data_IF_275261453543
#
_entry.id   IF_275261453543
#
_cell.length_a   1.000
_cell.length_b   1.000
_cell.length_c   1.000
_cell.angle_alpha   90.00
_cell.angle_beta   90.00
_cell.angle_gamma   90.00
#
_symmetry.space_group_name_H-M   'P 1'
#
loop_
_entity.id
_entity.type
_entity.pdbx_description
1 polymer ?
#
# COMPACT_ATOMS: atom_id res chain seq x y z
N UNK A 1 -12.38 1.98 -13.48
CA UNK A 1 -13.61 2.61 -13.65
C UNK A 1 -14.36 2.37 -12.25
N UNK A 2 -14.34 1.11 -11.84
CA UNK A 2 -15.31 0.78 -10.87
C UNK A 2 -14.70 1.41 -9.25
N UNK A 3 -13.42 1.43 -9.40
CA UNK A 3 -13.39 2.30 -7.91
C UNK A 3 -12.73 4.04 -7.66
N UNK A 4 -13.27 3.89 -8.88
CA UNK A 4 -13.56 6.12 -9.32
C UNK A 4 -14.82 6.17 -8.44
N UNK A 5 -15.81 5.09 -9.56
CA UNK A 5 -17.36 5.28 -8.81
C UNK A 5 -17.62 5.17 -7.75
N UNK A 6 -16.59 4.04 -7.23
CA UNK A 6 -16.88 4.08 -5.18
C UNK A 6 -16.46 5.20 -4.55
N UNK A 7 -14.97 5.53 -4.79
CA UNK A 7 -14.68 7.03 -4.28
C UNK A 7 -15.44 8.07 -4.20
N UNK A 8 -16.40 8.25 -5.43
CA UNK A 8 -17.71 9.46 -5.59
C UNK A 8 -18.46 9.29 -4.63
N UNK A 9 -19.23 7.90 -4.68
CA UNK A 9 -20.34 7.34 -3.45
C UNK A 9 -20.01 8.12 -2.31
N UNK A 10 -18.66 7.65 -1.93
CA UNK A 10 -18.29 7.63 -0.54
C UNK A 10 -18.36 9.22 -0.35
N UNK A 11 -17.81 10.39 -1.71
CA UNK A 11 -17.62 11.71 -1.36
C UNK A 11 -19.00 11.88 -1.09
N UNK A 12 -19.91 11.57 -2.14
CA UNK A 12 -21.28 11.83 -2.00
C UNK A 12 -22.22 11.91 -0.59
N UNK A 13 -21.77 10.65 -0.03
CA UNK A 13 -22.43 10.19 0.95
C UNK A 13 -22.01 11.17 2.15
N UNK A 14 -20.68 11.59 2.48
CA UNK A 14 -19.93 12.03 2.64
C UNK A 14 -20.76 13.86 2.85
N UNK A 15 -21.00 14.27 2.08
CA UNK A 15 -21.45 15.72 1.66
C UNK A 15 -23.69 15.70 1.70
N UNK A 16 -24.15 14.44 2.27
CA UNK A 16 -25.46 14.42 2.27
C UNK A 16 -26.36 14.57 0.95
N UNK A 17 -24.93 13.79 -0.47
CA UNK A 17 -26.15 13.88 -1.73
C UNK A 17 -26.40 12.60 -2.09
N UNK A 18 -27.38 11.37 -1.13
CA UNK A 18 -27.99 10.42 -1.17
C UNK A 18 -28.33 9.58 -2.76
N UNK A 19 -28.71 10.32 -3.24
CA UNK A 19 -28.91 10.44 -4.67
C UNK A 19 -27.63 9.97 -5.82
N UNK A 20 -26.88 11.23 -5.06
CA UNK A 20 -25.83 10.71 -5.85
C UNK A 20 -24.67 9.74 -5.54
N UNK A 21 -25.05 9.72 -4.36
CA UNK A 21 -23.94 8.51 -3.89
C UNK A 21 -24.41 6.93 -4.07
N UNK A 22 -25.67 6.95 -4.32
CA UNK A 22 -26.31 5.88 -5.03
C UNK A 22 -26.30 5.51 -6.09
N UNK A 23 -26.27 6.45 -7.17
CA UNK A 23 -26.21 5.82 -8.63
C UNK A 23 -24.79 5.81 -8.54
N UNK A 24 -23.75 6.54 -7.80
CA UNK A 24 -22.24 6.22 -7.95
C UNK A 24 -21.64 4.91 -7.61
N UNK A 25 -23.11 4.40 -6.18
CA UNK A 25 -22.51 3.24 -5.82
C UNK A 25 -23.21 1.99 -6.80
N UNK A 26 -23.95 2.14 -7.61
CA UNK A 26 -24.65 1.47 -8.34
C UNK A 26 -23.53 1.28 -10.01
N UNK A 27 -22.73 2.12 -10.34
CA UNK A 27 -21.92 2.89 -11.15
C UNK A 27 -20.83 1.26 -10.78
N UNK A 28 -20.21 1.62 -9.39
CA UNK A 28 -19.55 1.05 -9.00
C UNK A 28 -19.53 -0.90 -9.27
N UNK A 29 -20.83 -1.07 -9.40
CA UNK A 29 -20.52 -2.64 -9.37
C UNK A 29 -20.45 -3.20 -8.06
N UNK A 30 -20.50 -2.31 -6.88
CA UNK A 30 -19.66 -3.32 -5.64
C UNK A 30 -20.72 -2.99 -4.79
N UNK A 31 -21.49 -4.68 -4.46
CA UNK A 31 -22.84 -4.44 -3.20
C UNK A 31 -22.67 -3.69 -1.85
N UNK A 32 -23.63 -3.31 -1.93
CA UNK A 32 -23.87 -2.35 -0.19
C UNK A 32 -23.42 -3.62 0.89
N UNK A 33 -23.75 -4.68 0.51
CA UNK A 33 -23.60 -5.17 1.80
C UNK A 33 -22.04 -6.09 2.51
N UNK A 34 -21.44 -4.75 2.52
CA UNK A 34 -20.47 -4.72 3.20
C UNK A 34 -19.18 -5.90 3.29
N UNK A 35 -19.20 -7.01 2.75
CA UNK A 35 -18.72 -7.98 2.58
C UNK A 35 -17.76 -8.36 1.85
N UNK A 36 -17.52 -7.90 0.31
CA UNK A 36 -16.72 -7.29 -0.50
C UNK A 36 -16.32 -6.19 -0.90
N UNK A 37 -14.29 -6.53 -0.36
CA UNK A 37 -13.61 -5.57 -0.72
C UNK A 37 -13.63 -5.13 -2.22
N UNK A 38 -13.44 -3.48 -2.30
CA UNK A 38 -12.61 -3.33 -3.76
C UNK A 38 -11.91 -4.15 -4.57
N UNK A 39 -10.87 -4.63 -4.00
CA UNK A 39 -9.55 -5.37 -4.26
C UNK A 39 -9.99 -6.75 -4.76
N UNK A 40 -10.79 -7.38 -5.00
CA UNK A 40 -11.60 -8.55 -5.15
C UNK A 40 -12.45 -9.40 -4.51
N UNK A 41 -12.85 -10.41 -5.35
CA UNK A 41 -13.65 -11.79 -4.21
C UNK A 41 -12.66 -12.65 -3.75
N UNK A 42 -11.55 -12.98 -4.14
CA UNK A 42 -10.87 -14.18 -4.18
C UNK A 42 -9.70 -13.89 -3.36
N UNK A 43 -9.87 -13.45 -1.94
CA UNK A 43 -8.24 -13.14 -1.36
C UNK A 43 -8.19 -14.99 -0.65
N UNK A 44 -7.02 -14.64 -1.28
CA UNK A 44 -5.95 -15.88 -0.22
C UNK A 44 -6.07 -15.53 0.85
N UNK A 45 -5.91 -17.06 2.15
CA UNK A 45 -5.29 -16.99 3.17
C UNK A 45 -3.74 -17.14 3.07
N UNK A 46 -3.26 -16.65 4.50
CA UNK A 46 -2.41 -16.54 4.65
C UNK A 46 -1.28 -18.22 4.22
N UNK A 47 -1.60 -18.82 4.20
CA UNK A 47 -0.74 -20.42 3.20
C UNK A 47 -0.65 -20.27 2.05
N UNK A 48 -1.68 -19.50 1.30
CA UNK A 48 -2.16 -19.86 -0.23
C UNK A 48 -1.02 -18.32 -1.23
N UNK A 49 -0.86 -17.13 0.17
CA UNK A 49 -0.73 -16.37 -0.21
C UNK A 49 -2.36 -15.35 -0.48
N UNK A 50 -2.28 -14.04 -0.15
CA UNK A 50 -2.72 -12.77 -0.61
C UNK A 50 -3.37 -12.47 -1.84
N UNK A 51 -4.30 -11.83 -2.43
CA UNK A 51 -4.31 -11.50 -3.57
C UNK A 51 -5.03 -10.32 -3.54
N UNK A 52 -5.27 -9.32 -4.39
CA UNK A 52 -6.06 -8.17 -4.64
C UNK A 52 -7.02 -8.14 -5.63
N UNK A 53 -7.10 -9.32 -6.76
CA UNK A 53 -7.73 -9.88 -7.88
C UNK A 53 -7.62 -10.91 -8.01
N UNK A 54 -9.09 -11.49 -8.89
CA UNK A 54 -9.19 -13.04 -9.56
C UNK A 54 -7.61 -12.78 -10.68
N UNK A 55 -7.14 -13.66 -10.64
CA UNK A 55 -6.23 -13.92 -11.84
C UNK A 55 -6.48 -13.46 -12.99
N UNK A 56 -5.56 -12.81 -13.96
CA UNK A 56 -5.64 -12.29 -14.87
C UNK A 56 -4.71 -12.45 -15.86
N UNK A 57 -3.95 -13.07 -16.69
CA UNK A 57 -3.00 -12.98 -17.70
C UNK A 57 -3.32 -11.65 -18.76
N UNK A 58 -3.04 -10.83 -18.54
CA UNK A 58 -2.68 -9.51 -19.38
C UNK A 58 -1.40 -9.70 -20.63
N UNK A 59 -2.25 -8.76 -21.75
CA UNK A 59 -1.04 -8.82 -22.78
C UNK A 59 -0.94 -7.27 -23.12
N UNK A 60 -0.70 -6.88 -22.53
CA UNK A 60 -0.86 -5.61 -22.98
C UNK A 60 0.03 -5.34 -24.24
N UNK A 61 0.98 -5.99 -24.71
CA UNK A 61 1.44 -5.95 -26.03
C UNK A 61 2.35 -7.19 -26.16
N UNK A 62 2.47 -7.45 -28.18
CA UNK A 62 2.70 -8.58 -27.84
C UNK A 62 4.22 -8.91 -27.51
N UNK A 63 4.86 -10.32 -26.95
CA UNK A 63 6.00 -10.37 -26.00
C UNK A 63 5.63 -10.03 -24.66
N UNK A 64 4.52 -9.12 -24.47
CA UNK A 64 4.98 -8.58 -22.71
C UNK A 64 3.30 -9.23 -22.14
N UNK A 65 3.25 -10.05 -20.97
CA UNK A 65 3.05 -10.83 -19.88
C UNK A 65 2.70 -10.19 -18.88
N UNK A 66 1.57 -10.00 -18.46
CA UNK A 66 1.35 -9.56 -16.70
C UNK A 66 0.23 -10.49 -15.83
N UNK A 67 1.48 -11.12 -15.16
CA UNK A 67 0.20 -12.00 -13.65
C UNK A 67 -0.12 -11.19 -12.92
N UNK A 68 -1.43 -10.80 -13.18
CA UNK A 68 -2.37 -9.47 -12.26
C UNK A 68 -3.13 -10.37 -11.28
N UNK A 69 -2.91 -10.34 -10.01
CA UNK A 69 -3.69 -10.87 -9.20
C UNK A 69 -3.29 -12.39 -9.17
N UNK A 70 -2.74 -12.91 -9.43
CA UNK A 70 -2.15 -14.71 -9.16
C UNK A 70 -1.54 -14.45 -7.89
N UNK A 71 -0.97 -13.51 -7.20
CA UNK A 71 -0.38 -13.40 -5.97
C UNK A 71 -0.96 -11.79 -5.15
N UNK A 72 -0.25 -11.64 -4.48
CA UNK A 72 -0.11 -10.27 -3.84
C UNK A 72 0.24 -9.11 -4.65
N UNK A 73 1.77 -9.16 -5.31
CA UNK A 73 2.12 -8.81 -5.93
C UNK A 73 1.80 -8.83 -7.05
N UNK A 74 1.49 -8.06 -8.12
CA UNK A 74 1.61 -8.33 -9.35
C UNK A 74 3.48 -8.66 -10.62
N UNK A 75 3.22 -9.46 -11.37
CA UNK A 75 4.93 -9.86 -11.62
C UNK A 75 4.31 -9.89 -13.80
N UNK A 76 5.43 -9.56 -13.98
CA UNK A 76 5.61 -9.46 -15.55
C UNK A 76 6.93 -10.39 -16.18
N UNK A 77 6.60 -11.20 -17.20
CA UNK A 77 7.45 -11.72 -18.19
C UNK A 77 7.55 -10.94 -19.71
N UNK A 78 8.66 -10.59 -20.33
CA UNK A 78 9.21 -10.06 -21.44
C UNK A 78 9.60 -11.56 -22.41
N UNK A 79 9.15 -11.73 -23.40
CA UNK A 79 9.38 -13.10 -24.08
C UNK A 79 10.73 -12.06 -25.11
N UNK A 80 11.77 -12.65 -25.27
CA UNK A 80 12.59 -12.36 -25.81
C UNK A 80 13.34 -13.64 -26.92
N UNK A 81 14.14 -13.18 -28.24
CA UNK A 81 14.51 -14.25 -28.85
C UNK A 81 15.78 -15.44 -27.69
N UNK A 82 16.35 -14.89 -26.75
CA UNK A 82 17.22 -15.20 -25.66
C UNK A 82 16.44 -16.46 -24.96
N UNK A 83 15.30 -15.89 -24.37
CA UNK A 83 14.51 -16.71 -23.33
C UNK A 83 13.70 -15.53 -22.64
N UNK A 84 13.30 -15.56 -21.74
CA UNK A 84 12.20 -14.36 -20.75
C UNK A 84 12.91 -14.34 -19.91
N UNK A 85 13.07 -12.51 -19.57
CA UNK A 85 12.90 -11.26 -18.77
C UNK A 85 11.59 -11.49 -17.70
N UNK A 86 11.77 -11.90 -16.62
CA UNK A 86 10.74 -11.58 -15.42
C UNK A 86 11.21 -10.18 -14.91
N UNK A 87 9.94 -10.06 -14.77
CA UNK A 87 10.00 -8.22 -13.55
C UNK A 87 9.21 -8.80 -12.64
N UNK A 88 9.78 -8.93 -11.04
CA UNK A 88 9.60 -9.30 -9.79
C UNK A 88 8.53 -10.58 -10.05
N UNK A 89 8.71 -11.68 -8.96
CA UNK A 89 8.72 -12.76 -8.65
C UNK A 89 7.13 -12.96 -7.22
N UNK A 90 6.69 -11.81 -7.31
CA UNK A 90 5.20 -12.16 -6.48
C UNK A 90 5.59 -12.60 -4.98
N UNK A 91 4.78 -13.25 -4.14
CA UNK A 91 5.50 -13.87 -3.01
C UNK A 91 5.43 -15.28 -2.67
N UNK A 92 5.12 -16.12 -3.44
CA UNK A 92 5.20 -17.42 -3.75
C UNK A 92 5.68 -17.88 -4.95
N UNK A 93 6.70 -18.97 -4.80
CA UNK A 93 6.88 -19.88 -5.72
C UNK A 93 5.57 -20.63 -6.62
N UNK A 94 4.67 -21.06 -6.07
CA UNK A 94 3.60 -21.99 -6.19
C UNK A 94 2.81 -20.90 -6.96
N UNK A 95 2.84 -19.81 -6.83
CA UNK A 95 2.07 -18.51 -7.58
C UNK A 95 2.96 -18.48 -8.89
N UNK A 96 4.32 -18.34 -8.69
CA UNK A 96 5.11 -17.96 -9.78
C UNK A 96 4.66 -18.89 -10.88
N UNK A 97 4.97 -20.34 -10.22
CA UNK A 97 4.57 -21.60 -11.12
C UNK A 97 3.28 -21.37 -11.82
N UNK A 98 2.44 -21.36 -11.29
CA UNK A 98 1.07 -21.50 -12.14
C UNK A 98 0.75 -20.26 -12.95
N UNK A 99 1.48 -18.85 -12.78
CA UNK A 99 1.13 -17.79 -13.59
C UNK A 99 2.22 -18.61 -15.25
N UNK A 100 3.54 -18.61 -14.83
CA UNK A 100 3.91 -19.30 -15.36
C UNK A 100 3.41 -20.26 -16.59
N UNK A 101 2.96 -21.31 -16.11
CA UNK A 101 1.88 -22.30 -17.08
C UNK A 101 1.48 -22.06 -17.42
N UNK A 102 0.26 -21.01 -16.58
CA UNK A 102 -0.80 -20.58 -17.70
C UNK A 102 -0.44 -19.61 -19.19
N UNK A 103 0.56 -18.60 -18.75
CA UNK A 103 1.52 -18.03 -20.07
C UNK A 103 1.99 -18.82 -21.25
N UNK A 104 1.96 -20.54 -20.67
CA UNK A 104 2.64 -20.63 -22.23
C UNK A 104 4.40 -20.76 -21.49
N UNK A 105 4.52 -20.43 -20.57
CA UNK A 105 5.71 -20.77 -20.19
C UNK A 105 6.67 -21.89 -18.91
N UNK A 106 5.99 -22.74 -19.48
CA UNK A 106 6.42 -24.15 -18.53
C UNK A 106 8.00 -24.45 -18.26
N UNK A 107 7.75 -25.63 -18.13
CA UNK A 107 9.14 -26.43 -17.92
C UNK A 107 9.82 -26.28 -19.47
N UNK A 108 11.09 -25.90 -18.91
CA UNK A 108 11.78 -25.58 -19.83
C UNK A 108 12.39 -24.46 -20.26
N UNK A 109 11.01 -23.18 -20.31
CA UNK A 109 11.36 -22.26 -20.54
C UNK A 109 12.54 -21.18 -19.77
N UNK A 110 13.78 -20.68 -20.74
CA UNK A 110 14.80 -20.32 -19.96
C UNK A 110 14.31 -18.96 -19.39
N UNK A 111 14.48 -18.32 -18.44
CA UNK A 111 14.86 -17.47 -17.76
C UNK A 111 15.91 -17.04 -17.50
N UNK A 112 16.16 -16.14 -18.36
CA UNK A 112 17.29 -15.34 -18.76
C UNK A 112 17.62 -14.29 -17.76
N UNK A 113 16.46 -12.91 -17.27
CA UNK A 113 16.58 -12.34 -16.39
C UNK A 113 16.00 -12.28 -15.12
N UNK A 114 15.84 -11.95 -13.94
CA UNK A 114 14.96 -11.42 -13.10
C UNK A 114 15.25 -10.12 -12.95
N UNK A 115 14.42 -8.92 -12.80
CA UNK A 115 14.64 -7.67 -12.52
C UNK A 115 13.64 -7.67 -11.52
N UNK A 116 14.14 -6.88 -10.12
CA UNK A 116 13.17 -6.91 -9.25
C UNK A 116 13.22 -5.42 -9.12
N UNK A 117 11.87 -5.18 -9.04
CA UNK A 117 11.61 -3.73 -8.60
C UNK A 117 12.12 -3.18 -6.92
N UNK A 118 11.95 -3.59 -6.24
CA UNK A 118 12.23 -3.25 -4.79
C UNK A 118 11.68 -4.69 -4.17
N UNK A 119 12.80 -4.49 -2.82
CA UNK A 119 12.90 -5.33 -1.62
C UNK A 119 11.54 -6.56 -0.55
N UNK A 120 10.29 -5.56 -1.13
CA UNK A 120 9.19 -6.74 -0.31
C UNK A 120 8.73 -7.88 -0.88
N UNK A 121 8.50 -8.62 0.22
CA UNK A 121 8.41 -9.76 0.39
C UNK A 121 7.30 -10.57 -1.05
N UNK A 122 6.40 -9.35 -1.76
CA UNK A 122 5.71 -9.74 -2.41
C UNK A 122 6.28 -9.98 -4.16
N UNK A 123 7.32 -9.20 -4.12
CA UNK A 123 8.00 -8.50 -5.18
C UNK A 123 9.63 -9.90 -5.16
N UNK A 124 9.43 -10.14 -3.86
CA UNK A 124 11.08 -11.08 -4.37
C UNK A 124 10.86 -12.70 -3.76
N UNK A 125 9.46 -12.71 -2.94
CA UNK A 125 9.26 -13.84 -2.22
C UNK A 125 9.01 -15.02 -3.25
N UNK A 126 8.28 -15.09 -4.59
CA UNK A 126 8.56 -16.14 -5.47
C UNK A 126 9.98 -16.60 -6.45
N UNK A 127 11.36 -15.82 -5.91
CA UNK A 127 12.38 -16.15 -6.94
C UNK A 127 12.77 -17.23 -6.89
N UNK A 128 12.57 -18.09 -6.58
CA UNK A 128 13.25 -19.40 -6.69
C UNK A 128 12.40 -20.05 -7.23
N UNK A 129 11.88 -19.56 -8.24
CA UNK A 129 10.49 -20.35 -9.45
C UNK A 129 11.19 -19.65 -10.96
N UNK A 130 11.99 -18.98 -10.21
CA UNK A 130 12.53 -17.74 -12.26
C UNK A 130 13.88 -17.75 -11.79
N UNK A 131 15.07 -17.81 -11.11
CA UNK A 131 16.49 -17.64 -10.98
C UNK A 131 16.95 -19.02 -10.61
N UNK A 132 18.00 -19.65 -11.98
CA UNK A 132 18.21 -20.58 -12.11
C UNK A 132 19.89 -20.20 -11.80
N UNK A 133 20.73 -21.26 -12.31
CA UNK A 133 22.10 -21.18 -12.63
C UNK A 133 22.58 -19.95 -13.57
N UNK A 134 21.94 -20.02 -14.61
CA UNK A 134 22.10 -19.28 -15.90
C UNK A 134 21.49 -18.01 -16.06
N UNK A 135 20.70 -17.47 -14.79
CA UNK A 135 19.83 -16.77 -14.86
C UNK A 135 20.48 -15.43 -14.01
N UNK A 136 20.42 -14.01 -14.63
CA UNK A 136 21.24 -13.07 -13.88
C UNK A 136 19.76 -12.49 -12.77
N UNK A 137 20.43 -11.98 -11.80
CA UNK A 137 19.55 -11.29 -11.13
C UNK A 137 19.79 -9.92 -10.69
N UNK A 138 18.72 -8.88 -11.46
CA UNK A 138 18.86 -7.58 -11.54
C UNK A 138 18.27 -6.76 -10.62
N UNK A 139 18.39 -5.46 -9.40
CA UNK A 139 18.11 -4.68 -8.74
C UNK A 139 18.91 -3.99 -8.67
N UNK A 140 18.33 -2.39 -8.03
CA UNK A 140 18.96 -1.82 -7.70
C UNK A 140 20.07 -1.82 -6.40
N UNK A 141 20.94 -0.95 -6.48
CA UNK A 141 21.76 -1.00 -5.39
C UNK A 141 21.40 -0.80 -4.01
N UNK A 142 20.75 -0.15 -4.07
CA UNK A 142 20.05 0.08 -2.22
C UNK A 142 19.61 -1.11 -1.68
N UNK A 143 19.28 -2.51 -2.40
CA UNK A 143 18.22 -3.45 -2.48
C UNK A 143 18.95 -4.09 -1.04
N UNK A 144 20.29 -4.46 -1.14
CA UNK A 144 20.44 -5.38 -0.08
C UNK A 144 20.46 -4.41 1.95
N UNK A 145 20.76 -3.29 1.47
CA UNK A 145 20.50 -2.13 3.03
C UNK A 145 19.28 -2.49 2.79
N UNK A 146 17.77 -1.99 1.54
CA UNK A 146 16.40 -2.23 2.34
C UNK A 146 16.33 -3.22 2.74
N UNK A 147 16.67 -4.85 2.43
CA UNK A 147 16.25 -6.03 3.06
C UNK A 147 16.90 -5.84 4.49
N UNK A 148 17.90 -5.79 4.69
CA UNK A 148 18.57 -5.69 5.74
C UNK A 148 17.92 -4.83 6.58
N UNK A 149 17.29 -3.80 6.34
CA UNK A 149 16.36 -2.65 7.25
C UNK A 149 15.03 -3.53 7.95
N UNK A 150 14.58 -3.86 6.69
CA UNK A 150 13.35 -4.47 6.78
C UNK A 150 13.45 -5.95 7.45
N UNK A 151 14.37 -6.98 7.70
CA UNK A 151 14.36 -7.85 8.78
C UNK A 151 13.82 -7.94 9.93
N UNK A 152 12.86 -9.06 9.99
CA UNK A 152 12.58 -9.16 11.00
C UNK A 152 11.34 -8.13 11.55
N UNK A 153 10.93 -7.08 10.59
CA UNK A 153 9.64 -6.38 10.54
C UNK A 153 8.41 -7.00 10.14
N UNK A 154 7.78 -7.46 11.07
CA UNK A 154 7.01 -8.77 10.75
C UNK A 154 5.20 -7.54 11.50
N UNK A 155 5.32 -6.82 11.80
CA UNK A 155 4.55 -5.64 12.12
C UNK A 155 3.99 -4.52 11.31
N UNK A 156 2.75 -4.52 11.14
CA UNK A 156 1.64 -5.00 11.47
C UNK A 156 1.39 -6.18 10.72
N UNK A 157 1.73 -6.92 8.92
CA UNK A 157 1.91 -7.85 8.35
C UNK A 157 2.59 -9.03 8.66
N UNK A 158 2.56 -9.48 10.20
CA UNK A 158 2.53 -11.03 10.63
C UNK A 158 2.00 -12.22 9.84
N UNK A 159 0.76 -11.60 9.53
CA UNK A 159 -0.40 -12.50 9.15
C UNK A 159 -0.17 -13.57 7.15
N UNK A 160 0.37 -12.19 6.95
CA UNK A 160 0.74 -12.91 5.46
C UNK A 160 2.78 -12.65 5.10
N UNK A 161 3.58 -12.27 6.09
CA UNK A 161 4.82 -11.61 5.57
C UNK A 161 5.58 -13.09 6.06
N UNK A 162 4.92 -14.17 6.50
CA UNK A 162 5.70 -14.98 7.20
C UNK A 162 6.92 -14.94 8.00
N UNK A 163 7.77 -15.49 8.10
CA UNK A 163 9.00 -15.92 9.15
C UNK A 163 10.14 -14.85 8.29
N UNK A 164 10.05 -14.60 7.15
CA UNK A 164 11.27 -13.13 6.53
C UNK A 164 10.73 -12.02 7.00
N UNK A 165 9.39 -11.40 7.56
CA UNK A 165 8.75 -10.01 7.14
C UNK A 165 8.71 -9.33 6.21
N UNK A 166 8.68 -8.03 6.27
CA UNK A 166 8.33 -7.52 4.89
C UNK A 166 9.27 -7.42 3.90
N UNK A 167 10.82 -7.89 4.28
CA UNK A 167 11.56 -8.14 3.56
C UNK A 167 11.99 -9.28 2.59
N UNK A 168 11.15 -10.18 3.09
CA UNK A 168 10.80 -11.38 2.41
C UNK A 168 12.25 -12.26 2.30
N UNK A 169 12.47 -13.12 1.44
CA UNK A 169 13.55 -14.27 1.77
C UNK A 169 14.96 -13.12 1.23
N UNK A 170 15.91 -13.40 2.18
CA UNK A 170 17.02 -12.78 1.26
C UNK A 170 17.44 -13.17 -0.10
N UNK A 171 17.95 -12.12 -0.61
CA UNK A 171 18.09 -12.00 -2.20
C UNK A 171 19.26 -11.63 -2.31
N UNK A 172 20.30 -11.99 -3.42
CA UNK A 172 21.52 -11.65 -3.40
C UNK A 172 21.25 -11.41 -5.14
N UNK A 173 21.20 -10.32 -5.48
CA UNK A 173 21.40 -9.92 -6.62
C UNK A 173 22.88 -10.18 -7.69
N UNK A 174 23.33 -10.71 -8.60
CA UNK A 174 24.11 -10.42 -9.27
C UNK A 174 24.77 -9.27 -10.40
N UNK A 175 23.82 -8.36 -10.19
CA UNK A 175 23.67 -6.74 -10.95
C UNK A 175 22.95 -5.85 -10.21
N UNK A 176 23.69 -4.74 -9.45
CA UNK A 176 23.59 -3.82 -8.64
C UNK A 176 23.12 -2.53 -10.07
N UNK A 177 21.95 -1.51 -9.72
CA UNK A 177 21.59 -0.53 -11.08
C UNK A 177 22.00 0.98 -9.93
N UNK A 178 22.89 1.69 -10.00
CA UNK A 178 22.98 2.78 -9.22
C UNK A 178 22.38 4.09 -10.13
N UNK A 179 22.64 3.92 -11.51
CA UNK A 179 22.16 4.79 -12.39
C UNK A 179 21.28 4.33 -13.47
N UNK A 180 20.70 5.32 -14.67
CA UNK A 180 20.02 5.08 -15.47
C UNK A 180 20.84 4.39 -16.62
N UNK A 181 20.17 2.75 -17.01
CA UNK A 181 21.09 1.77 -17.28
C UNK A 181 20.53 0.99 -18.66
N UNK A 182 21.04 1.04 -19.90
CA UNK A 182 20.48 0.64 -20.97
C UNK A 182 20.38 -0.87 -20.48
N UNK A 183 19.74 -1.80 -20.73
CA UNK A 183 19.85 -3.29 -20.83
C UNK A 183 18.99 -3.85 -22.47
N UNK A 184 20.17 -4.63 -23.09
CA UNK A 184 19.39 -4.99 -24.34
C UNK A 184 19.73 -7.31 -24.03
N UNK A 185 18.60 -7.53 -24.34
CA UNK A 185 18.08 -8.90 -23.93
C UNK A 185 17.70 -9.17 -25.40
N UNK A 186 17.98 -10.53 -26.00
CA UNK A 186 17.81 -10.91 -27.01
C UNK A 186 16.62 -9.98 -28.14
N UNK A 187 17.08 -8.84 -28.82
CA UNK A 187 16.99 -7.80 -29.50
C UNK A 187 15.57 -7.25 -28.72
N UNK A 188 15.23 -7.14 -27.16
CA UNK A 188 14.46 -6.59 -26.55
C UNK A 188 15.24 -5.43 -25.64
N UNK A 189 15.22 -4.03 -25.66
CA UNK A 189 15.82 -2.41 -25.73
C UNK A 189 14.86 -2.45 -23.99
N UNK A 190 15.62 -2.71 -23.15
CA UNK A 190 14.90 -1.48 -21.55
C UNK A 190 15.97 -0.69 -21.09
N UNK A 191 15.06 0.21 -20.29
CA UNK A 191 16.03 1.30 -20.33
C UNK A 191 15.69 0.71 -18.23
N UNK A 192 16.58 1.13 -17.29
CA UNK A 192 16.16 0.70 -15.88
C UNK A 192 16.80 2.15 -15.23
N UNK A 193 15.66 2.09 -14.11
CA UNK A 193 15.98 3.84 -13.65
C UNK A 193 15.72 3.49 -12.31
N UNK A 194 16.80 3.59 -11.58
CA UNK A 194 16.59 3.78 -10.32
C UNK A 194 16.05 5.02 -9.76
N UNK A 195 15.76 5.14 -8.55
CA UNK A 195 14.86 6.10 -8.16
C UNK A 195 14.81 5.68 -6.58
N UNK A 196 14.54 6.83 -5.80
CA UNK A 196 14.56 7.25 -4.05
C UNK A 196 12.66 6.92 -3.71
N UNK A 197 12.06 6.37 -4.77
CA UNK A 197 10.59 6.13 -4.75
C UNK A 197 9.84 6.64 -3.80
N UNK A 198 8.94 6.46 -3.75
CA UNK A 198 7.64 6.75 -2.63
C UNK A 198 7.43 5.64 -1.23
N UNK A 199 7.41 4.24 -2.42
CA UNK A 199 7.11 3.66 -0.87
C UNK A 199 8.53 2.96 -0.14
N UNK A 200 9.91 2.69 -0.89
CA UNK A 200 11.37 2.07 -0.63
C UNK A 200 12.06 2.87 -0.97
N UNK A 201 13.31 2.95 -0.54
CA UNK A 201 14.54 3.44 -0.94
C UNK A 201 15.47 2.87 -2.45
N UNK A 202 15.08 2.02 -2.35
CA UNK A 202 15.29 0.57 -3.25
C UNK A 202 14.73 0.69 -4.58
N UNK A 203 14.03 1.39 -5.34
CA UNK A 203 12.99 1.30 -5.96
C UNK A 203 13.44 1.14 -7.77
N UNK A 204 13.38 0.47 -8.71
CA UNK A 204 14.25 0.29 -9.81
C UNK A 204 13.07 -0.15 -10.91
N UNK A 205 12.45 0.94 -11.51
CA UNK A 205 11.42 0.98 -12.77
C UNK A 205 11.94 0.42 -13.95
N UNK A 206 11.09 -0.61 -14.83
CA UNK A 206 11.79 -0.96 -15.97
C UNK A 206 10.95 -0.36 -17.20
N UNK A 207 11.47 0.23 -17.98
CA UNK A 207 11.19 1.02 -19.30
C UNK A 207 10.97 0.18 -20.56
N UNK A 208 10.34 0.40 -21.39
CA UNK A 208 10.27 -0.41 -22.53
C UNK A 208 10.51 0.61 -23.96
N UNK A 209 11.72 1.51 -24.15
CA UNK A 209 11.30 2.61 -25.05
C UNK A 209 10.24 2.17 -26.53
N UNK A 210 10.39 0.79 -26.86
CA UNK A 210 9.68 0.65 -28.38
C UNK A 210 8.51 0.81 -28.47
N UNK A 211 7.89 0.71 -26.89
CA UNK A 211 6.37 0.57 -26.67
C UNK A 211 5.87 1.88 -26.08
N UNK A 212 6.58 2.49 -25.18
CA UNK A 212 6.71 3.75 -23.98
C UNK A 212 5.99 2.76 -22.64
N UNK A 213 6.22 1.42 -22.44
CA UNK A 213 5.20 0.74 -21.72
C UNK A 213 6.09 1.22 -20.11
N UNK A 214 6.20 1.37 -19.40
CA UNK A 214 6.81 1.55 -17.77
C UNK A 214 6.04 0.75 -16.78
N UNK A 215 7.17 -0.37 -16.14
CA UNK A 215 6.86 -0.89 -15.07
C UNK A 215 7.43 -0.28 -14.17
N UNK A 216 6.67 0.24 -13.31
CA UNK A 216 7.03 1.10 -11.88
C UNK A 216 7.40 0.17 -10.42
N UNK A 217 7.04 -1.06 -10.29
CA UNK A 217 6.57 -1.75 -9.02
C UNK A 217 5.81 -0.26 -8.18
N UNK A 218 6.01 -0.43 -6.99
CA UNK A 218 5.31 0.25 -6.11
C UNK A 218 5.72 2.05 -5.35
N UNK A 219 6.31 2.68 -6.30
CA UNK A 219 6.74 3.68 -6.66
C UNK A 219 5.60 4.74 -5.81
N UNK A 220 4.14 4.78 -6.58
CA UNK A 220 3.06 4.94 -6.30
C UNK A 220 2.43 4.74 -5.04
N UNK A 221 2.92 4.01 -4.24
CA UNK A 221 1.86 2.70 -3.42
C UNK A 221 0.94 4.06 -2.36
N UNK A 222 -0.12 3.94 -2.38
CA UNK A 222 -1.09 5.09 -1.81
C UNK A 222 -0.78 5.32 0.08
N UNK A 223 -0.19 3.97 0.57
CA UNK A 223 -0.03 3.86 1.66
C UNK A 223 1.01 4.66 2.02
N UNK A 224 1.99 5.07 1.32
CA UNK A 224 2.82 5.60 1.50
C UNK A 224 2.65 6.43 3.33
N UNK A 225 3.57 6.29 4.17
CA UNK A 225 3.64 7.15 5.31
C UNK A 225 2.32 6.45 6.05
N UNK A 226 1.99 5.43 5.82
CA UNK A 226 0.79 4.38 6.50
C UNK A 226 1.94 4.70 8.09
N UNK A 227 1.07 4.09 9.66
CA UNK A 227 2.23 3.90 10.16
C UNK A 227 2.79 2.39 9.77
N UNK A 228 2.68 1.60 9.08
CA UNK A 228 3.42 0.34 8.46
C UNK A 228 4.81 0.72 8.17
N UNK A 229 5.21 1.65 7.28
CA UNK A 229 6.49 1.56 6.54
C UNK A 229 6.98 2.84 6.67
N UNK A 230 7.96 2.48 7.09
CA UNK A 230 9.07 3.99 7.28
C UNK A 230 9.94 4.29 6.57
N UNK A 231 9.85 2.88 5.50
CA UNK A 231 10.93 2.96 4.27
C UNK A 231 10.33 4.49 3.36
N UNK A 232 11.12 4.39 2.01
CA UNK A 232 11.09 5.71 1.04
C UNK A 232 10.46 6.83 1.48
N UNK A 233 10.42 8.20 0.50
CA UNK A 233 10.62 9.42 0.52
C UNK A 233 9.36 9.95 0.49
N UNK A 234 8.61 11.02 0.67
CA UNK A 234 7.63 11.95 0.59
C UNK A 234 8.35 12.83 -0.66
N UNK A 235 9.64 13.29 -0.22
CA UNK A 235 9.97 14.31 -1.42
C UNK A 235 10.88 13.40 -2.54
N UNK A 236 11.27 11.84 -2.23
CA UNK A 236 11.34 11.28 -3.63
C UNK A 236 10.48 10.76 -4.41
N UNK A 237 8.62 10.58 -3.81
CA UNK A 237 7.61 10.75 -4.53
C UNK A 237 7.71 11.67 -5.06
N UNK A 238 7.57 12.96 -5.10
CA UNK A 238 7.50 14.38 -5.86
C UNK A 238 8.40 14.16 -6.84
N UNK A 239 9.68 13.97 -6.54
CA UNK A 239 10.99 13.66 -7.59
C UNK A 239 10.57 12.63 -8.66
N UNK A 240 9.77 11.85 -8.21
CA UNK A 240 9.80 10.19 -9.65
C UNK A 240 8.70 10.78 -10.13
N UNK A 241 7.15 11.48 -9.51
CA UNK A 241 6.33 11.99 -10.52
C UNK A 241 6.78 13.00 -11.54
N UNK A 242 7.41 13.55 -11.02
CA UNK A 242 8.12 14.95 -12.22
C UNK A 242 8.91 14.15 -13.50
N UNK A 243 9.81 12.72 -12.66
CA UNK A 243 10.52 12.18 -13.33
C UNK A 243 9.48 11.85 -14.65
N UNK A 244 8.63 10.75 -14.20
CA UNK A 244 7.53 10.21 -14.77
C UNK A 244 6.79 11.09 -15.77
N UNK A 245 6.44 12.20 -15.36
CA UNK A 245 5.80 13.49 -16.23
C UNK A 245 6.58 13.49 -17.41
N UNK A 246 7.83 13.77 -17.01
CA UNK A 246 9.14 13.87 -17.92
C UNK A 246 9.45 13.23 -19.02
N UNK A 247 9.44 11.62 -18.68
CA UNK A 247 9.62 10.58 -19.59
C UNK A 247 8.30 10.13 -20.35
N UNK A 248 7.21 10.75 -19.74
CA UNK A 248 5.88 10.73 -20.87
C UNK A 248 5.65 8.86 -21.00
N UNK A 249 5.85 8.19 -20.25
CA UNK A 249 5.50 6.88 -20.61
C UNK A 249 4.10 6.46 -21.80
N UNK A 250 4.01 5.84 -22.33
CA UNK A 250 2.48 5.38 -22.57
C UNK A 250 1.29 4.93 -21.77
N UNK A 251 1.90 3.87 -20.88
CA UNK A 251 1.20 3.54 -19.53
C UNK A 251 2.24 2.83 -18.64
N UNK A 252 1.48 2.73 -17.73
CA UNK A 252 1.81 2.55 -16.49
C UNK A 252 1.39 0.88 -16.01
N UNK A 253 2.40 0.26 -15.72
CA UNK A 253 2.56 -1.04 -14.80
C UNK A 253 2.86 -1.00 -13.23
N UNK A 254 1.77 -1.44 -12.59
CA UNK A 254 1.97 -1.07 -11.16
C UNK A 254 2.68 -2.44 -10.12
N UNK A 255 3.25 -2.64 -9.31
CA UNK A 255 2.91 -3.86 -8.62
C UNK A 255 1.95 -4.33 -7.76
N UNK A 256 0.61 -3.89 -8.09
CA UNK A 256 -0.51 -4.00 -7.65
C UNK A 256 -1.65 -3.68 -8.69
N UNK A 257 -2.71 -4.38 -8.91
CA UNK A 257 -3.61 -3.83 -10.00
C UNK A 257 -4.44 -2.91 -9.26
N UNK A 258 -4.69 -2.56 -8.32
CA UNK A 258 -5.02 -1.39 -7.68
C UNK A 258 -5.07 -0.15 -8.21
N UNK A 259 -3.67 -0.38 -8.04
CA UNK A 259 -2.25 0.89 -8.32
C UNK A 259 -2.41 1.16 -9.78
N UNK A 260 -2.40 -0.23 -10.46
CA UNK A 260 -1.95 0.35 -12.17
C UNK A 260 -3.53 0.85 -12.92
N UNK A 261 -4.73 0.53 -11.78
CA UNK A 261 -5.77 1.28 -12.48
C UNK A 261 -6.27 2.50 -11.62
N UNK A 262 -5.14 3.29 -10.76
CA UNK A 262 -5.80 4.36 -9.98
C UNK A 262 -5.43 5.79 -10.34
N UNK A 263 -3.52 5.03 -10.61
CA UNK A 263 -2.19 5.90 -11.13
C UNK A 263 -2.02 5.52 -12.37
N UNK A 264 -2.92 6.34 -12.98
CA UNK A 264 -2.25 6.45 -14.33
C UNK A 264 -1.68 7.48 -15.17
N UNK A 265 -0.72 7.19 -16.09
CA UNK A 265 -0.35 8.47 -16.51
C UNK A 265 -1.33 9.92 -16.60
N UNK A 266 -2.40 9.77 -16.96
CA UNK A 266 -3.29 11.00 -16.86
C UNK A 266 -3.52 11.41 -15.39
N UNK A 267 -3.12 10.82 -14.45
CA UNK A 267 -3.42 11.71 -13.29
C UNK A 267 -1.68 12.13 -12.69
N UNK A 268 -0.81 12.00 -13.48
CA UNK A 268 0.75 12.11 -12.72
C UNK A 268 0.69 13.75 -12.42
N UNK A 269 0.30 14.62 -13.18
CA UNK A 269 0.54 15.58 -13.58
C UNK A 269 -0.41 16.49 -12.40
N UNK A 270 -1.94 16.13 -12.40
CA UNK A 270 -2.77 16.27 -11.34
C UNK A 270 -2.79 15.81 -9.89
N UNK A 271 -1.60 14.67 -9.91
CA UNK A 271 -1.31 14.30 -8.08
C UNK A 271 -0.12 15.34 -7.88
N UNK A 272 1.09 15.60 -8.95
CA UNK A 272 2.32 16.20 -8.45
C UNK A 272 2.16 17.60 -8.30
N UNK A 273 1.10 18.08 -8.58
CA UNK A 273 0.83 19.43 -8.12
C UNK A 273 0.17 19.64 -7.11
N UNK A 274 -1.00 18.56 -6.70
CA UNK A 274 -1.94 18.36 -5.48
C UNK A 274 -1.18 18.07 -4.57
N UNK A 275 0.09 16.56 -4.43
CA UNK A 275 0.91 16.49 -3.47
C UNK A 275 2.34 17.57 -3.34
N UNK A 276 2.78 18.78 -4.06
CA UNK A 276 3.31 19.28 -3.97
C UNK A 276 2.57 20.70 -3.39
N UNK A 277 1.80 20.80 -3.09
CA UNK A 277 0.70 21.80 -2.60
C UNK A 277 0.90 21.45 -1.28
N UNK A 278 -0.08 20.05 -0.74
CA UNK A 278 0.28 19.86 0.44
C UNK A 278 1.59 19.44 1.19
N UNK A 279 2.56 19.17 0.27
CA UNK A 279 3.84 19.53 1.00
C UNK A 279 4.21 20.63 1.67
N UNK A 280 3.75 21.66 0.97
CA UNK A 280 3.80 22.85 1.38
C UNK A 280 2.92 23.17 2.42
N UNK A 281 1.50 23.05 2.47
CA UNK A 281 0.86 23.50 3.48
C UNK A 281 1.45 22.51 4.70
N UNK A 282 2.27 21.25 4.76
CA UNK A 282 2.51 20.35 6.00
C UNK A 282 3.52 21.33 6.23
N UNK A 283 4.82 21.69 5.66
CA UNK A 283 5.65 22.11 5.59
C UNK A 283 5.75 23.46 6.47
N UNK A 284 4.39 24.76 6.51
CA UNK A 284 3.64 25.73 6.70
C UNK A 284 3.53 25.34 8.33
N UNK A 285 2.80 24.06 8.25
CA UNK A 285 2.24 24.12 9.63
C UNK A 285 3.12 23.30 10.42
N UNK A 286 4.14 22.74 10.32
CA UNK A 286 5.45 22.70 10.91
C UNK A 286 6.02 23.87 11.45
N UNK A 287 6.20 24.92 10.65
CA UNK A 287 7.21 26.16 10.64
C UNK A 287 5.75 27.04 12.07
N UNK A 288 5.07 26.59 11.66
CA UNK A 288 4.16 26.45 13.17
C UNK A 288 3.76 26.65 14.12
N UNK A 289 4.38 25.26 14.26
CA UNK A 289 4.22 24.61 15.31
C UNK A 289 3.15 23.55 15.57
N UNK A 290 2.32 23.56 14.59
CA UNK A 290 1.17 22.69 14.82
C UNK A 290 1.31 21.35 14.78
N UNK A 291 0.39 20.41 15.40
CA UNK A 291 0.61 19.08 15.56
C UNK A 291 0.17 18.22 14.42
N UNK A 292 0.03 17.28 13.94
CA UNK A 292 -0.10 16.20 12.76
C UNK A 292 -1.41 16.15 12.63
N UNK A 293 -2.13 15.85 13.53
CA UNK A 293 -3.87 15.38 13.40
C UNK A 293 -4.26 17.52 13.50
N UNK A 294 -3.73 18.14 13.73
CA UNK A 294 -3.87 19.63 13.34
C UNK A 294 -3.92 20.09 11.76
N UNK A 295 -2.57 18.77 11.63
CA UNK A 295 -2.38 19.67 10.23
C UNK A 295 -3.85 18.94 9.20
N UNK A 296 -3.39 17.82 9.63
CA UNK A 296 -4.82 16.68 8.99
C UNK A 296 -5.87 16.79 9.03
N UNK A 297 -6.15 17.83 9.81
CA UNK A 297 -7.84 18.32 10.24
C UNK A 297 -8.20 19.43 9.58
N UNK A 298 -7.42 20.12 9.07
CA UNK A 298 -7.26 21.00 7.55
C UNK A 298 -8.07 20.23 6.42
N UNK A 299 -7.96 19.32 6.13
CA UNK A 299 -8.45 18.05 5.15
C UNK A 299 -8.07 18.61 3.57
N UNK A 300 -6.82 19.55 3.29
CA UNK A 300 -6.32 20.13 2.22
C UNK A 300 -6.91 19.48 1.11
N UNK A 301 -7.49 20.30 -0.01
CA UNK A 301 -8.31 19.79 -1.23
C UNK A 301 -7.37 21.04 -1.96
N UNK A 302 -6.46 20.62 -2.62
CA UNK A 302 -5.67 21.70 -4.00
C UNK A 302 -6.62 22.06 -4.98
N UNK A 303 -6.69 23.42 -5.58
CA UNK A 303 -7.18 23.57 -6.39
C UNK A 303 -6.95 23.24 -8.00
N UNK A 304 -6.25 22.76 -7.70
CA UNK A 304 -5.41 21.57 -9.57
C UNK A 304 -6.31 20.57 -9.33
N UNK A 305 -6.87 20.42 -7.84
CA UNK A 305 -7.72 18.96 -8.64
C UNK A 305 -9.21 19.22 -8.94
N UNK A 306 -9.44 20.42 -9.44
CA UNK A 306 -10.39 20.56 -10.24
C UNK A 306 -9.90 20.95 -11.92
N UNK A 307 -8.89 20.99 -11.61
CA UNK A 307 -8.33 20.83 -13.37
C UNK A 307 -7.95 19.48 -13.96
N UNK A 308 -7.49 18.68 -12.83
CA UNK A 308 -6.95 17.28 -12.96
C UNK A 308 -8.03 16.67 -12.06
N UNK A 309 -9.43 15.81 -13.05
CA UNK A 309 -10.28 15.24 -12.06
C UNK A 309 -9.73 13.74 -11.90
N UNK A 310 -9.05 13.20 -12.63
CA UNK A 310 -8.20 12.08 -12.58
C UNK A 310 -6.93 11.56 -11.20
N UNK A 311 -6.97 13.04 -10.69
CA UNK A 311 -6.01 13.18 -9.82
C UNK A 311 -6.71 12.85 -8.67
N UNK A 312 -7.67 13.06 -8.66
CA UNK A 312 -8.94 13.32 -7.12
C UNK A 312 -8.62 12.02 -6.03
N UNK A 313 -8.69 11.10 -6.61
CA UNK A 313 -8.67 9.49 -6.19
C UNK A 313 -7.48 9.40 -5.75
N UNK A 314 -6.31 9.55 -6.55
CA UNK A 314 -5.30 9.14 -6.08
C UNK A 314 -4.57 9.78 -4.87
N UNK A 315 -5.31 11.32 -5.44
CA UNK A 315 -4.51 12.42 -4.23
C UNK A 315 -5.14 11.93 -3.06
N UNK A 316 -6.79 12.17 -2.55
CA UNK A 316 -7.37 11.71 -1.81
C UNK A 316 -6.68 9.74 -0.83
N UNK A 317 -6.32 8.88 -1.61
CA UNK A 317 -6.12 7.98 -1.00
C UNK A 317 -4.28 8.17 -0.63
N UNK A 318 -3.64 9.23 -0.94
CA UNK A 318 -2.45 9.46 -0.36
C UNK A 318 -2.22 10.40 0.75
N UNK A 319 -3.34 11.45 1.03
CA UNK A 319 -3.05 12.34 1.41
C UNK A 319 -2.26 12.26 2.91
N UNK A 320 -3.39 11.72 3.85
CA UNK A 320 -2.92 11.53 4.63
C UNK A 320 -1.57 10.94 5.60
N UNK A 321 -1.69 9.86 4.64
CA UNK A 321 -0.10 9.07 4.64
C UNK A 321 1.05 10.11 4.23
N UNK A 322 0.64 10.65 3.00
CA UNK A 322 1.65 11.86 2.64
C UNK A 322 2.25 12.67 3.83
N UNK A 323 1.27 13.33 4.25
CA UNK A 323 1.28 14.26 5.40
C UNK A 323 1.89 13.55 6.59
N UNK A 324 1.47 12.44 7.18
CA UNK A 324 2.33 11.80 8.30
C UNK A 324 3.66 11.58 7.81
N UNK A 325 3.99 11.04 7.09
CA UNK A 325 5.56 10.92 6.24
C UNK A 325 6.07 12.20 6.53
N UNK A 326 6.00 13.00 6.00
CA UNK A 326 6.70 14.34 5.22
C UNK A 326 6.68 14.74 7.30
N UNK A 327 5.89 15.10 7.83
CA UNK A 327 5.56 15.42 9.25
C UNK A 327 6.36 14.69 10.08
N UNK A 328 6.86 13.46 10.23
CA UNK A 328 7.47 12.57 11.26
C UNK A 328 8.93 12.59 10.43
N UNK A 329 9.03 12.52 9.19
CA UNK A 329 10.76 12.61 8.19
C UNK A 329 11.35 14.14 8.88
N UNK A 330 10.38 15.12 8.98
CA UNK A 330 10.63 16.74 9.74
C UNK A 330 10.99 16.68 11.00
N UNK A 331 9.88 16.30 11.79
CA UNK A 331 9.97 16.42 13.18
C UNK A 331 10.06 15.17 14.37
N UNK A 332 10.25 14.36 13.64
CA UNK A 332 10.88 13.00 14.32
C UNK A 332 9.39 12.36 15.18
N UNK A 333 9.49 11.77 16.61
CA UNK A 333 8.47 11.04 17.09
C UNK A 333 8.20 11.90 18.85
N UNK A 334 8.32 12.89 18.34
CA UNK A 334 8.08 13.57 19.45
C UNK A 334 7.03 14.82 19.04
N UNK A 335 6.49 15.17 20.18
CA UNK A 335 5.76 16.87 19.43
C UNK A 335 6.33 18.12 20.72
N UNK A 336 6.40 18.84 19.83
CA UNK A 336 6.53 20.51 20.53
C UNK A 336 6.32 20.47 21.63
N UNK A 337 5.40 19.91 22.56
CA UNK A 337 5.13 19.86 23.48
C UNK A 337 5.38 19.20 24.34
N UNK A 338 6.41 18.13 24.36
CA UNK A 338 7.11 17.10 24.78
C UNK A 338 6.56 15.69 24.85
N UNK A 339 5.28 15.46 24.38
CA UNK A 339 4.56 14.08 23.85
C UNK A 339 5.30 13.35 23.11
N UNK A 340 6.11 12.22 23.53
CA UNK A 340 6.39 11.20 22.91
C UNK A 340 8.29 11.36 23.66
N UNK A 341 8.48 11.88 24.23
CA UNK A 341 10.13 12.24 24.50
C UNK A 341 10.33 11.38 25.60
N UNK A 342 9.23 11.16 26.77
CA UNK A 342 8.90 9.97 27.46
C UNK A 342 7.73 8.99 27.34
N UNK A 343 7.63 8.28 26.59
CA UNK A 343 6.75 7.23 26.20
C UNK A 343 6.31 6.15 27.78
N UNK A 344 5.38 6.57 28.04
CA UNK A 344 4.47 5.23 29.08
C UNK A 344 4.45 4.34 28.46
N UNK A 345 4.42 3.13 29.08
CA UNK A 345 3.70 2.19 29.05
C UNK A 345 2.25 1.47 28.81
N UNK A 346 1.91 0.85 27.85
CA UNK A 346 0.27 1.14 28.07
C UNK A 346 -0.41 0.64 29.48
N UNK A 347 0.28 -0.29 29.96
CA UNK A 347 0.19 -0.18 31.52
C UNK A 347 -0.18 0.65 32.55
N UNK A 348 1.09 1.73 32.16
CA UNK A 348 1.23 2.87 32.85
C UNK A 348 -0.12 4.14 32.63
N UNK A 349 -0.15 4.11 31.24
CA UNK A 349 -1.62 5.10 30.91
C UNK A 349 -2.54 4.59 30.80
N UNK A 350 -3.06 3.58 31.08
CA UNK A 350 -4.35 2.87 31.49
C UNK A 350 -4.32 3.28 32.76
N UNK A 351 -3.55 2.59 34.01
CA UNK A 351 -3.69 3.37 35.30
C UNK A 351 -3.92 4.64 35.33
N UNK A 352 -3.27 5.68 34.65
CA UNK A 352 -3.24 6.47 34.71
C UNK A 352 -5.25 7.06 34.36
N UNK A 353 -5.68 6.42 33.42
CA UNK A 353 -7.07 6.98 32.79
C UNK A 353 -7.92 6.23 33.87
N UNK A 354 -7.55 5.27 34.71
CA UNK A 354 -8.36 4.37 35.76
C UNK A 354 -8.27 5.55 36.80
N UNK A 355 -7.38 5.92 37.52
CA UNK A 355 -7.33 6.72 38.04
C UNK A 355 -8.28 8.12 38.36
N UNK A 356 -8.24 8.61 36.99
CA UNK A 356 -8.84 9.59 36.71
C UNK A 356 -10.53 9.92 36.30
N UNK A 357 -11.04 8.03 36.06
CA UNK A 357 -11.98 7.43 36.04
C UNK A 357 -12.92 7.27 37.20
N UNK A 358 -12.08 7.36 38.20
CA UNK A 358 -12.13 7.29 40.05
C UNK A 358 -12.92 5.41 40.01
N UNK A 359 -11.58 4.71 39.07
CA UNK A 359 -11.71 3.49 38.96
C UNK A 359 -12.82 2.81 39.13
N UNK A 360 -12.72 1.32 38.46
CA UNK A 360 -14.30 0.18 37.39
C UNK A 360 -13.99 0.94 35.68
N UNK A 361 -14.97 -0.31 35.92
CA UNK A 361 -14.91 -0.10 34.30
C UNK A 361 -15.88 0.57 33.45
N UNK A 362 -16.97 1.11 34.27
CA UNK A 362 -18.24 1.71 34.32
C UNK A 362 -17.84 2.90 33.31
N UNK A 363 -16.55 3.89 33.54
CA UNK A 363 -16.05 5.24 32.71
C UNK A 363 -15.82 4.80 31.96
N UNK A 364 -15.53 3.60 31.63
CA UNK A 364 -14.47 3.08 30.37
C UNK A 364 -15.49 2.90 29.18
N UNK A 365 -16.66 1.96 29.84
CA UNK A 365 -17.84 1.94 28.68
C UNK A 365 -18.43 2.59 29.00
N UNK A 366 -18.97 3.51 29.41
CA UNK A 366 -19.40 4.76 28.69
C UNK A 366 -18.52 5.51 27.75
N UNK A 367 -17.42 5.85 28.19
CA UNK A 367 -16.92 6.90 27.29
C UNK A 367 -16.68 6.23 25.88
N UNK A 368 -16.37 5.07 25.85
CA UNK A 368 -16.27 4.25 24.62
C UNK A 368 -17.16 4.33 23.87
N UNK A 369 -18.45 4.22 24.75
CA UNK A 369 -19.43 3.80 24.21
C UNK A 369 -20.48 5.33 23.32
N UNK A 370 -19.89 6.29 23.91
CA UNK A 370 -20.73 7.87 23.43
C UNK A 370 -19.41 8.19 22.00
N UNK A 371 -18.30 7.73 22.31
CA UNK A 371 -17.82 7.88 20.86
C UNK A 371 -17.96 7.27 19.80
N UNK A 372 -17.99 5.53 20.17
CA UNK A 372 -18.69 5.24 18.95
C UNK A 372 -19.99 5.12 18.62
N UNK A 373 -20.39 5.78 19.44
CA UNK A 373 -22.24 6.42 18.90
C UNK A 373 -22.00 7.75 18.55
N UNK A 374 -21.00 8.24 18.03
CA UNK A 374 -20.26 9.66 17.19
C UNK A 374 -19.56 9.33 16.34
N UNK A 375 -19.39 8.22 15.98
CA UNK A 375 -18.74 7.00 14.48
C UNK A 375 -17.19 7.31 14.89
N UNK A 376 -17.10 8.00 16.05
CA UNK A 376 -15.05 8.02 16.23
C UNK A 376 -14.68 6.73 16.87
N UNK A 377 -14.75 5.63 16.02
CA UNK A 377 -14.71 4.52 16.39
C UNK A 377 -12.87 4.01 16.79
N UNK A 378 -11.97 4.91 16.06
CA UNK A 378 -10.76 5.09 16.68
C UNK A 378 -10.26 5.58 17.78
N UNK A 379 -10.97 6.75 18.02
CA UNK A 379 -10.88 6.98 19.31
C UNK A 379 -11.63 6.89 20.52
N UNK A 380 -12.54 5.58 20.25
CA UNK A 380 -13.38 4.77 21.02
C UNK A 380 -12.12 3.85 21.40
N UNK A 381 -11.33 2.97 20.29
CA UNK A 381 -10.02 1.95 20.89
C UNK A 381 -9.29 2.77 21.75
N UNK A 382 -9.08 4.02 21.90
CA UNK A 382 -7.87 5.06 22.75
C UNK A 382 -8.43 4.79 24.20
N UNK A 383 -9.83 4.36 24.66
CA UNK A 383 -10.69 4.14 25.46
C UNK A 383 -10.40 2.80 26.17
N UNK A 384 -11.32 1.98 25.39
CA UNK A 384 -11.50 0.53 25.27
C UNK A 384 -9.87 -0.55 25.36
N UNK A 385 -9.01 -0.09 24.88
CA UNK A 385 -7.64 -0.84 25.05
C UNK A 385 -7.06 -0.59 26.34
N UNK A 386 -7.14 0.53 27.30
CA UNK A 386 -6.48 0.53 28.29
C UNK A 386 -7.35 -0.17 29.51
N UNK A 387 -8.81 -0.16 28.92
CA UNK A 387 -9.93 -0.23 30.42
C UNK A 387 -9.94 -2.05 29.88
N UNK A 388 -9.73 -2.80 28.44
CA UNK A 388 -9.16 -3.98 28.81
C UNK A 388 -8.12 -4.51 29.91
N UNK A 389 -6.87 -3.44 29.89
CA UNK A 389 -5.79 -3.90 30.24
C UNK A 389 -6.48 -3.79 31.79
N UNK A 390 -6.65 -2.75 32.17
CA UNK A 390 -6.99 -2.26 33.60
C UNK A 390 -8.36 -3.46 34.25
N UNK A 391 -9.44 -3.84 33.28
CA UNK A 391 -10.68 -4.61 33.52
C UNK A 391 -10.88 -5.80 32.39
N UNK A 392 -9.46 -7.10 32.41
CA UNK A 392 -10.01 -8.11 31.14
C UNK A 392 -10.89 -9.07 30.68
N UNK A 393 -11.65 -8.97 31.86
CA UNK A 393 -12.78 -9.60 32.09
C UNK A 393 -13.78 -9.25 31.50
N UNK A 394 -14.09 -7.60 31.71
CA UNK A 394 -15.22 -6.84 30.58
C UNK A 394 -15.87 -7.15 29.59
N UNK A 395 -17.09 -7.95 29.82
CA UNK A 395 -17.86 -8.30 28.89
C UNK A 395 -18.20 -7.03 27.82
N UNK A 396 -18.53 -5.70 28.40
CA UNK A 396 -18.79 -4.81 27.84
C UNK A 396 -17.90 -4.01 27.08
N UNK A 397 -16.97 -3.94 27.67
CA UNK A 397 -15.74 -3.37 27.01
C UNK A 397 -15.18 -4.24 25.69
N UNK A 398 -15.21 -5.82 25.59
CA UNK A 398 -15.22 -6.68 25.06
C UNK A 398 -15.85 -6.58 23.79
N UNK A 399 -17.08 -6.30 23.68
CA UNK A 399 -17.76 -6.54 23.28
C UNK A 399 -18.06 -5.25 21.71
N UNK A 400 -17.67 -3.64 22.61
CA UNK A 400 -17.09 -2.43 22.30
C UNK A 400 -16.68 -2.62 21.43
N UNK A 401 -15.23 -2.97 21.65
CA UNK A 401 -13.95 -3.41 20.66
C UNK A 401 -14.37 -4.17 19.77
N UNK A 402 -15.04 -5.18 19.77
CA UNK A 402 -15.31 -5.65 18.36
C UNK A 402 -16.06 -5.04 17.62
N UNK A 403 -17.30 -4.50 18.05
CA UNK A 403 -18.03 -3.19 17.50
C UNK A 403 -17.10 -2.31 16.42
N UNK A 404 -16.48 -1.42 17.18
CA UNK A 404 -15.09 -0.60 16.87
C UNK A 404 -14.35 -1.01 15.39
N UNK A 405 -13.40 -2.28 16.05
CA UNK A 405 -12.77 -2.89 15.23
C UNK A 405 -13.63 -3.25 13.63
N UNK A 406 -14.86 -3.94 13.95
CA UNK A 406 -15.98 -4.32 12.23
C UNK A 406 -15.94 -3.00 11.79
N UNK A 407 -16.24 -1.61 12.80
CA UNK A 407 -16.83 0.04 11.84
C UNK A 407 -15.44 0.01 11.61
N UNK A 408 -14.21 -0.03 11.83
CA UNK A 408 -12.95 0.61 11.24
C UNK A 408 -12.66 -0.51 10.04
N UNK A 409 -13.00 -1.72 10.01
CA UNK A 409 -12.59 -2.70 9.16
C UNK A 409 -13.59 -2.39 7.98
N UNK A 410 -14.50 -1.79 7.77
CA UNK A 410 -16.10 -1.68 6.85
C UNK A 410 -15.86 -0.55 6.30
N UNK A 411 -14.64 1.05 7.40
CA UNK A 411 -14.54 1.93 6.72
C UNK A 411 -13.43 1.97 5.88
N UNK A 412 -12.63 1.21 6.13
CA UNK A 412 -11.08 0.86 5.29
C UNK A 412 -11.07 0.40 4.32
N UNK A 413 -11.84 -0.93 4.06
CA UNK A 413 -12.23 -1.75 3.31
C UNK A 413 -12.40 -1.74 1.50
N UNK A 414 -12.12 -0.15 1.25
CA UNK A 414 -12.21 0.55 -0.03
C UNK A 414 -11.24 0.93 -0.86
N UNK A 415 -10.65 1.82 0.47
CA UNK A 415 -9.48 2.93 0.12
C UNK A 415 -8.26 2.80 0.85
N UNK A 416 -8.52 1.69 1.78
CA UNK A 416 -6.70 1.71 2.40
C UNK A 416 -6.82 0.27 3.11
N UNK A 417 -6.55 -0.75 1.93
CA UNK A 417 -6.54 -1.99 2.59
C UNK A 417 -5.58 -2.20 3.48
N UNK A 418 -4.69 -1.77 3.99
CA UNK A 418 -3.76 -1.79 5.06
C UNK A 418 -4.39 -1.73 6.53
N UNK A 419 -5.10 -0.58 6.64
CA UNK A 419 -5.57 -0.36 7.74
C UNK A 419 -7.03 -1.73 8.00
N UNK A 420 -7.45 -1.77 6.95
CA UNK A 420 -8.55 -3.00 6.78
C UNK A 420 -8.06 -4.70 7.49
N UNK A 421 -7.21 -4.53 6.72
CA UNK A 421 -6.22 -6.13 7.13
C UNK A 421 -5.96 -5.83 8.29
N UNK A 422 -5.58 -4.52 9.33
CA UNK A 422 -4.94 -4.72 10.76
C UNK A 422 -6.59 -4.83 11.05
N UNK A 423 -7.66 -4.40 11.08
CA UNK A 423 -8.63 -4.30 12.16
C UNK A 423 -9.40 -5.63 11.41
N UNK A 424 -9.09 -6.03 10.71
CA UNK A 424 -10.12 -7.20 10.73
C UNK A 424 -9.17 -8.57 10.97
N UNK A 425 -7.89 -8.16 11.33
CA UNK A 425 -7.25 -9.06 11.83
C UNK A 425 -7.73 -9.33 13.17
N UNK A 426 -7.35 -7.91 14.19
CA UNK A 426 -7.68 -7.75 15.42
C UNK A 426 -9.10 -7.74 15.74
N UNK A 427 -10.17 -8.20 15.02
CA UNK A 427 -12.13 -8.34 14.92
C UNK A 427 -11.69 -9.94 14.74
N UNK A 428 -10.59 -10.72 14.32
CA UNK A 428 -10.57 -11.89 14.64
C UNK A 428 -11.87 -12.30 12.90
N UNK A 429 -12.03 -11.63 11.87
CA UNK A 429 -12.58 -11.63 10.86
C UNK A 429 -11.89 -12.58 9.98
N UNK A 430 -12.29 -13.64 8.97
CA UNK A 430 -12.11 -14.24 8.04
C UNK A 430 -11.63 -13.42 6.97
N UNK A 431 -10.28 -13.26 6.70
CA UNK A 431 -10.61 -12.56 5.44
C UNK A 431 -9.67 -13.87 4.72
N UNK A 432 -10.58 -14.39 3.73
CA UNK A 432 -10.22 -15.97 3.24
C UNK A 432 -11.52 -15.50 1.92
N UNK A 433 -11.25 -16.14 0.66
CA UNK A 433 -11.57 -16.12 -0.17
C UNK A 433 -13.70 -16.44 -0.36
N UNK A 434 -13.85 -15.78 -0.52
CA UNK A 434 -15.71 -15.48 -0.97
C UNK A 434 -16.10 -16.59 -1.47
N UNK A 435 -16.25 -17.94 -1.04
CA UNK A 435 -16.28 -19.17 -1.23
C UNK A 435 -18.17 -19.12 -2.07
#
# INVERSE_FOLDING_TARGET
MRGLYWGLATAYAALGEDDKAAEAAQRSGVPRDGARLLFGTDWGNAADGFRMTTPAMLRPEPGVLVAQGYDFGDFAFITTSEGVIAIDAGTSEHRVRAALAEAGLGQGTRVTHVILTHAHFDHVGGISALAGPDTTVIAQAGLPAEQDRQRGNHLPFRYFTGENGVGGPPVTPDQLIAEPTALSVGGTELMLYPTAGGETGDALMVYLPASGLLFTGDVMMPYLGAPFFAEGSAEGLLETLRFLRDLGPRALIQGHPPLTDLFTVASLEGLQIALGALREHVLDGIGRGLTLPAILDAALLPQALREHPLAVVPYLVMRDNFAARLYHQRTGYWEADGHGLAPASAAARAAALDLLAGGGEEPFVRAAGVLAGQGDHALALEIIEPGLLRYPASAALAQLRQDALRSLAELHQQLDPFRFIVYAELAGLEIGPVR
#
